data_IF_925382642025
#
_entry.id   IF_925382642025
#
_cell.length_a   1.000
_cell.length_b   1.000
_cell.length_c   1.000
_cell.angle_alpha   90.00
_cell.angle_beta   90.00
_cell.angle_gamma   90.00
#
_symmetry.space_group_name_H-M   'P 1'
#
loop_
_entity.id
_entity.type
_entity.pdbx_description
1 polymer ?
#
# COMPACT_ATOMS: atom_id res chain seq x y z
N UNK A 1 18.24 8.00 0.39
CA UNK A 1 17.37 8.45 1.07
C UNK A 1 16.14 7.77 2.06
N UNK A 2 15.88 6.31 1.01
CA UNK A 2 15.08 5.63 1.76
C UNK A 2 15.48 4.98 3.23
N UNK A 3 16.99 5.37 4.12
CA UNK A 3 17.57 5.19 4.60
C UNK A 3 16.74 6.25 5.92
N UNK A 4 16.21 7.31 5.32
CA UNK A 4 16.31 8.64 6.06
C UNK A 4 14.65 8.12 6.38
N UNK A 5 14.01 7.95 5.60
CA UNK A 5 12.76 7.70 5.46
C UNK A 5 12.68 6.76 5.97
N UNK A 6 13.13 5.56 6.83
CA UNK A 6 13.20 4.51 7.38
C UNK A 6 13.14 4.80 9.26
N UNK A 7 14.49 6.20 9.26
CA UNK A 7 14.77 6.16 10.31
C UNK A 7 13.53 7.43 10.86
N UNK A 8 12.63 7.95 9.95
CA UNK A 8 11.40 8.57 10.50
C UNK A 8 10.22 7.95 10.99
N UNK A 9 10.17 6.86 9.96
CA UNK A 9 9.44 6.09 10.17
C UNK A 9 9.88 5.41 11.61
N UNK A 10 10.96 4.75 12.43
CA UNK A 10 11.45 4.18 13.41
C UNK A 10 11.08 5.36 14.62
N UNK A 11 11.30 6.61 14.75
CA UNK A 11 11.27 7.19 15.19
C UNK A 11 9.79 7.67 15.75
N UNK A 12 9.06 7.38 14.94
CA UNK A 12 6.95 7.08 15.08
C UNK A 12 6.62 6.00 15.78
N UNK A 13 7.44 5.46 15.40
CA UNK A 13 6.97 3.57 15.88
C UNK A 13 7.76 3.63 17.44
N UNK A 14 8.73 3.95 17.57
CA UNK A 14 9.91 3.50 18.86
C UNK A 14 9.32 4.23 20.26
N UNK A 15 7.81 5.34 20.32
CA UNK A 15 7.58 5.33 21.20
C UNK A 15 6.14 4.68 22.11
N UNK A 16 6.02 3.36 21.40
CA UNK A 16 4.98 2.37 22.20
C UNK A 16 4.92 1.20 21.49
N UNK A 17 5.48 0.67 23.07
CA UNK A 17 5.66 -1.23 23.15
C UNK A 17 4.47 -1.91 22.27
N UNK A 18 3.28 -1.32 22.10
CA UNK A 18 2.27 -2.26 21.48
C UNK A 18 2.38 -1.93 20.23
N UNK A 19 3.11 -1.35 19.29
CA UNK A 19 3.42 -1.79 17.97
C UNK A 19 3.76 -2.44 16.94
N UNK A 20 4.61 -3.19 18.43
CA UNK A 20 6.03 -4.43 17.92
C UNK A 20 5.31 -4.92 17.15
N UNK A 21 4.30 -5.87 17.33
CA UNK A 21 3.69 -7.06 16.31
C UNK A 21 3.09 -6.27 15.09
N UNK A 22 2.79 -5.39 15.01
CA UNK A 22 2.02 -4.30 14.13
C UNK A 22 3.49 -4.13 12.94
N UNK A 23 4.54 -3.61 13.60
CA UNK A 23 5.27 -3.75 12.99
C UNK A 23 6.38 -5.19 12.07
N UNK A 24 5.91 -5.87 13.03
CA UNK A 24 6.80 -7.52 12.67
C UNK A 24 5.64 -8.09 11.35
N UNK A 25 4.32 -8.05 11.60
CA UNK A 25 3.68 -8.39 10.65
C UNK A 25 3.32 -7.51 9.31
N UNK A 26 3.53 -6.22 9.52
CA UNK A 26 3.46 -5.29 8.13
C UNK A 26 5.22 -5.40 7.60
N UNK A 27 6.06 -5.74 8.08
CA UNK A 27 7.50 -6.36 7.06
C UNK A 27 6.95 -7.06 6.53
N UNK A 28 6.18 -8.59 7.00
CA UNK A 28 6.19 -9.96 6.93
C UNK A 28 5.31 -9.71 5.21
N UNK A 29 4.04 -8.92 5.62
CA UNK A 29 3.21 -8.05 4.70
C UNK A 29 3.52 -7.61 2.93
N UNK A 30 4.94 -6.69 3.76
CA UNK A 30 5.83 -5.74 2.78
C UNK A 30 6.66 -7.09 1.73
N UNK A 31 7.25 -7.98 2.30
CA UNK A 31 8.23 -9.05 1.96
C UNK A 31 7.20 -10.06 0.85
N UNK A 32 5.59 -10.18 1.46
CA UNK A 32 4.79 -10.98 0.36
C UNK A 32 4.55 -10.56 -1.01
N UNK A 33 4.00 -9.18 -0.37
CA UNK A 33 3.56 -8.08 -1.46
C UNK A 33 4.86 -7.89 -2.58
N UNK A 34 6.17 -7.75 -2.49
CA UNK A 34 7.07 -7.66 -3.17
C UNK A 34 7.48 -9.01 -3.74
N UNK A 35 7.09 -10.01 -3.35
CA UNK A 35 7.22 -11.74 -3.75
C UNK A 35 6.24 -11.66 -4.66
N UNK A 36 5.17 -11.25 -4.76
CA UNK A 36 4.01 -11.48 -5.55
C UNK A 36 4.06 -10.41 -6.45
N UNK A 37 4.38 -9.27 -6.40
CA UNK A 37 4.98 -7.83 -7.68
C UNK A 37 6.00 -8.94 -8.38
N UNK A 38 6.80 -9.47 -8.13
CA UNK A 38 8.34 -9.73 -9.07
C UNK A 38 7.87 -11.36 -9.67
N UNK A 39 6.70 -12.17 -9.14
CA UNK A 39 6.15 -12.75 -10.11
C UNK A 39 5.46 -12.83 -10.99
N UNK A 40 4.55 -11.89 -10.62
CA UNK A 40 3.11 -11.12 -11.69
C UNK A 40 4.16 -10.70 -12.73
N UNK A 41 5.09 -10.53 -12.36
CA UNK A 41 6.04 -9.68 -13.42
C UNK A 41 6.23 -10.06 -14.47
N UNK A 42 6.92 -11.43 -13.57
CA UNK A 42 7.88 -13.11 -14.53
C UNK A 42 6.52 -13.07 -15.26
N UNK A 43 5.65 -13.77 -14.93
CA UNK A 43 3.97 -14.24 -15.75
C UNK A 43 3.19 -13.39 -16.38
N UNK A 44 3.67 -12.10 -16.54
CA UNK A 44 2.86 -10.81 -17.57
C UNK A 44 4.15 -10.87 -18.67
N UNK A 45 5.24 -11.27 -18.41
CA UNK A 45 6.41 -10.98 -19.28
C UNK A 45 6.00 -12.12 -20.92
N UNK A 46 5.16 -13.43 -20.20
CA UNK A 46 4.91 -14.22 -21.33
C UNK A 46 3.54 -13.41 -22.49
N UNK A 47 3.96 -13.49 -23.52
CA UNK A 47 3.22 -13.09 -24.73
C UNK A 47 1.79 -14.05 -25.06
N UNK A 48 1.41 -14.53 -24.39
CA UNK A 48 0.41 -15.50 -24.44
C UNK A 48 -0.53 -15.19 -22.88
N UNK A 49 -0.24 -14.78 -22.16
CA UNK A 49 -0.66 -14.38 -20.72
C UNK A 49 -1.92 -13.01 -21.01
N UNK A 50 -3.11 -13.65 -21.85
CA UNK A 50 -4.07 -12.51 -21.25
C UNK A 50 -4.81 -12.49 -19.50
N UNK A 51 -4.30 -10.89 -19.78
CA UNK A 51 -4.32 -10.37 -18.74
C UNK A 51 -5.92 -10.53 -17.96
N UNK A 52 -7.06 -10.85 -18.67
CA UNK A 52 -8.24 -11.29 -17.98
C UNK A 52 -8.09 -12.45 -17.02
N UNK A 53 -7.24 -13.90 -18.10
CA UNK A 53 -7.59 -14.93 -17.11
C UNK A 53 -6.50 -14.59 -15.93
N UNK A 54 -5.64 -14.12 -16.11
CA UNK A 54 -4.40 -13.64 -14.61
C UNK A 54 -5.74 -13.14 -13.58
N UNK A 55 -6.34 -12.16 -13.90
CA UNK A 55 -7.18 -12.18 -12.88
C UNK A 55 -8.45 -12.69 -12.42
N UNK A 56 -8.73 -13.08 -12.97
CA UNK A 56 -9.34 -14.27 -12.51
C UNK A 56 -8.90 -15.58 -11.60
N UNK A 57 -7.43 -15.94 -12.03
CA UNK A 57 -6.59 -16.80 -11.20
C UNK A 57 -6.75 -16.16 -10.16
N UNK A 58 -6.21 -14.78 -9.96
CA UNK A 58 -6.13 -14.55 -8.61
C UNK A 58 -7.73 -14.16 -7.46
N UNK A 59 -8.48 -13.48 -8.23
CA UNK A 59 -9.70 -13.68 -7.45
C UNK A 59 -10.18 -15.42 -7.32
N UNK A 60 -9.74 -16.29 -7.47
CA UNK A 60 -9.54 -17.60 -7.40
C UNK A 60 -9.31 -17.90 -6.25
N UNK A 61 -7.70 -17.32 -5.89
CA UNK A 61 -6.86 -17.58 -5.06
C UNK A 61 -7.10 -17.20 -4.05
N UNK A 62 -7.77 -15.85 -3.80
CA UNK A 62 -8.33 -14.70 -2.67
C UNK A 62 -9.43 -15.19 -2.06
N UNK A 63 -10.49 -15.97 -2.59
CA UNK A 63 -11.28 -16.72 -2.34
C UNK A 63 -11.22 -18.16 -1.62
N UNK A 64 -10.00 -19.03 -2.22
CA UNK A 64 -9.77 -19.96 -1.46
C UNK A 64 -8.50 -19.26 -0.51
N UNK A 65 -8.07 -18.56 0.06
CA UNK A 65 -7.32 -18.21 1.17
C UNK A 65 -7.86 -17.73 2.15
N UNK A 66 -9.36 -16.58 1.99
CA UNK A 66 -10.17 -16.00 2.34
C UNK A 66 -10.96 -17.03 3.07
N UNK A 67 -11.26 -18.35 2.46
CA UNK A 67 -11.87 -19.45 3.10
C UNK A 67 -10.88 -20.38 4.54
N UNK A 68 -10.04 -20.25 4.18
CA UNK A 68 -8.70 -20.55 4.87
C UNK A 68 -8.23 -19.56 5.82
N UNK A 69 -8.13 -18.33 5.63
CA UNK A 69 -8.59 -17.43 7.08
C UNK A 69 -9.50 -17.61 8.19
N UNK A 70 -11.06 -17.61 7.22
CA UNK A 70 -12.04 -17.69 8.04
C UNK A 70 -11.71 -19.10 9.18
N UNK A 71 -11.26 -20.42 8.56
CA UNK A 71 -10.94 -21.87 8.97
C UNK A 71 -10.28 -21.55 10.15
N UNK A 72 -8.89 -20.57 9.94
CA UNK A 72 -7.94 -21.12 11.32
C UNK A 72 -8.28 -19.59 12.14
N UNK A 73 -9.25 -18.90 11.47
CA UNK A 73 -9.70 -17.43 13.10
C UNK A 73 -10.81 -18.58 13.81
N UNK A 74 -11.26 -19.82 13.16
CA UNK A 74 -12.49 -20.43 13.45
C UNK A 74 -11.61 -20.99 14.95
N UNK A 75 -10.26 -21.96 14.18
CA UNK A 75 -9.67 -22.72 15.64
C UNK A 75 -8.96 -21.80 16.45
N UNK A 76 -8.56 -20.40 16.62
CA UNK A 76 -8.41 -19.77 17.48
C UNK A 76 -8.87 -18.94 18.31
N UNK A 77 -10.49 -18.99 18.25
CA UNK A 77 -11.51 -18.26 18.60
C UNK A 77 -12.38 -18.78 19.29
N UNK A 78 -12.83 -20.12 18.43
CA UNK A 78 -14.04 -20.86 18.72
C UNK A 78 -15.15 -20.51 18.70
N UNK A 79 -15.26 -19.34 18.69
CA UNK A 79 -16.76 -18.73 18.31
C UNK A 79 -17.21 -18.63 16.84
N UNK A 80 -18.23 -18.68 16.62
CA UNK A 80 -18.94 -18.56 15.38
C UNK A 80 -20.28 -17.33 15.42
N UNK A 81 -19.26 -15.86 15.93
CA UNK A 81 -19.95 -14.85 15.65
C UNK A 81 -19.82 -14.17 13.88
N UNK A 82 -20.24 -14.66 13.26
CA UNK A 82 -20.18 -14.66 11.79
C UNK A 82 -22.38 -14.05 11.78
N UNK A 83 -22.13 -12.82 12.36
CA UNK A 83 -23.62 -12.63 12.08
C UNK A 83 -23.59 -11.50 10.52
N UNK A 84 -24.48 -12.34 9.76
CA UNK A 84 -24.73 -11.16 8.51
C UNK A 84 -25.95 -10.59 8.34
N UNK A 85 -25.91 -9.27 8.38
CA UNK A 85 -27.30 -8.53 8.22
C UNK A 85 -27.16 -8.32 6.39
N UNK A 86 -28.47 -8.13 6.15
CA UNK A 86 -28.70 -7.79 4.55
C UNK A 86 -28.20 -6.88 4.40
N UNK A 87 -27.67 -5.47 5.22
CA UNK A 87 -27.61 -4.27 5.19
C UNK A 87 -25.74 -4.07 4.85
N UNK A 88 -24.69 -5.30 5.41
CA UNK A 88 -23.40 -5.72 5.68
C UNK A 88 -23.22 -6.24 4.09
N UNK A 89 -24.05 -7.48 3.86
CA UNK A 89 -24.40 -7.80 2.69
C UNK A 89 -24.08 -6.53 1.05
N UNK A 90 -24.95 -5.64 1.20
CA UNK A 90 -25.09 -4.23 0.54
C UNK A 90 -23.56 -3.64 0.20
N UNK A 91 -22.83 -3.28 1.37
CA UNK A 91 -22.02 -2.45 1.51
C UNK A 91 -20.52 -3.83 1.11
N UNK A 92 -20.61 -4.54 1.34
CA UNK A 92 -19.63 -5.64 0.91
C UNK A 92 -19.70 -6.11 -0.28
N UNK A 93 -20.79 -6.29 -0.79
CA UNK A 93 -21.04 -6.30 -2.50
C UNK A 93 -20.66 -5.02 -3.28
N UNK A 94 -20.58 -3.61 -2.83
CA UNK A 94 -20.18 -2.50 -3.00
C UNK A 94 -19.34 -2.14 -2.70
N UNK A 95 -18.77 -2.47 -2.17
CA UNK A 95 -16.67 -2.35 -2.09
C UNK A 95 -16.31 -3.16 -2.74
N UNK A 96 -16.60 -4.60 -3.00
CA UNK A 96 -16.04 -5.60 -3.57
C UNK A 96 -15.89 -5.18 -5.20
N UNK A 97 -17.36 -4.29 -5.07
CA UNK A 97 -17.35 -4.63 -6.93
C UNK A 97 -16.53 -2.81 -7.34
N UNK A 98 -17.12 -1.76 -6.40
CA UNK A 98 -16.62 -0.36 -6.61
C UNK A 98 -14.90 -0.31 -6.36
N UNK A 99 -15.22 -0.81 -5.20
CA UNK A 99 -13.39 -0.46 -4.21
C UNK A 99 -12.38 -1.62 -4.83
N UNK A 100 -12.80 -2.82 -4.97
CA UNK A 100 -11.93 -3.94 -5.03
C UNK A 100 -11.66 -4.09 -6.81
N UNK A 101 -12.82 -4.77 -7.41
CA UNK A 101 -12.62 -4.87 -8.96
C UNK A 101 -12.50 -3.60 -9.84
N UNK A 102 -13.39 -2.56 -9.27
CA UNK A 102 -13.22 -1.24 -9.95
C UNK A 102 -11.75 -0.59 -9.75
N UNK A 103 -11.27 -0.53 -8.80
CA UNK A 103 -10.02 0.40 -8.22
C UNK A 103 -9.07 -0.93 -9.01
N UNK A 104 -9.09 -2.33 -8.86
CA UNK A 104 -7.74 -2.70 -9.65
C UNK A 104 -7.76 -2.40 -11.09
N UNK A 105 -9.06 -2.61 -11.53
CA UNK A 105 -8.96 -2.28 -12.74
C UNK A 105 -8.36 -0.82 -13.76
N UNK A 106 -8.61 0.50 -12.58
CA UNK A 106 -8.26 1.42 -12.86
C UNK A 106 -6.62 1.51 -12.82
N UNK A 107 -6.16 0.68 -11.83
CA UNK A 107 -4.75 0.65 -11.55
C UNK A 107 -4.06 -0.21 -12.15
N UNK A 108 -4.75 -0.99 -12.72
CA UNK A 108 -3.90 -2.27 -13.75
C UNK A 108 -3.65 -1.18 -15.16
N UNK A 109 -4.98 -0.09 -15.76
CA UNK A 109 -4.98 1.24 -16.54
C UNK A 109 -4.27 1.74 -16.37
N UNK A 110 -3.76 2.47 -15.04
CA UNK A 110 -2.96 3.51 -14.24
C UNK A 110 -1.30 2.98 -14.81
N UNK A 111 -1.36 1.51 -14.74
CA UNK A 111 0.18 1.57 -14.84
C UNK A 111 0.33 1.05 -16.26
N UNK A 112 -0.71 1.31 -17.31
CA UNK A 112 -0.65 1.52 -18.91
C UNK A 112 -0.19 2.79 -18.90
N UNK A 113 -0.97 3.51 -18.38
CA UNK A 113 -0.95 5.59 -18.97
C UNK A 113 0.01 5.96 -18.23
N UNK A 114 0.47 5.86 -17.38
CA UNK A 114 1.42 6.81 -16.47
C UNK A 114 2.56 6.01 -16.15
N UNK A 115 3.58 6.79 -16.96
CA UNK A 115 5.13 6.23 -16.42
C UNK A 115 5.64 5.83 -15.38
N UNK A 116 6.48 5.28 -15.19
CA UNK A 116 7.05 4.59 -14.00
C UNK A 116 7.57 5.95 -12.57
N UNK A 117 8.08 6.82 -13.53
CA UNK A 117 8.32 8.47 -12.62
C UNK A 117 7.25 8.83 -11.58
N UNK A 118 5.88 8.88 -12.33
CA UNK A 118 5.24 9.71 -11.75
C UNK A 118 4.45 8.64 -10.43
N UNK A 119 4.17 7.59 -11.03
CA UNK A 119 3.82 6.39 -10.36
C UNK A 119 5.14 6.34 -8.45
N UNK A 120 6.10 6.29 -9.09
CA UNK A 120 7.23 6.18 -7.94
C UNK A 120 7.66 7.79 -7.24
N UNK A 121 7.12 8.45 -8.01
CA UNK A 121 6.81 10.22 -7.02
C UNK A 121 5.73 10.26 -6.03
N UNK A 122 4.48 9.57 -6.86
CA UNK A 122 3.11 9.17 -5.71
C UNK A 122 3.98 8.54 -4.22
N UNK A 123 3.72 7.33 -4.73
CA UNK A 123 4.13 6.08 -3.38
C UNK A 123 5.04 7.46 -2.68
N UNK A 124 5.71 8.24 -2.48
CA UNK A 124 6.93 8.82 -2.07
C UNK A 124 6.27 9.86 -0.96
N UNK A 125 4.85 10.15 -1.82
CA UNK A 125 3.76 11.44 -0.94
C UNK A 125 3.14 10.41 -0.26
N UNK A 126 2.61 9.79 -0.41
CA UNK A 126 0.98 8.84 0.19
C UNK A 126 1.27 8.94 1.74
N UNK A 127 2.49 8.61 2.33
CA UNK A 127 2.82 8.37 3.48
C UNK A 127 2.66 10.27 4.34
N UNK A 128 3.16 10.94 3.61
CA UNK A 128 2.69 12.70 3.95
C UNK A 128 1.51 13.15 3.85
N UNK A 129 0.91 12.72 3.00
CA UNK A 129 -0.32 13.66 2.63
C UNK A 129 -1.47 12.99 3.48
N UNK A 130 -1.17 11.46 3.62
CA UNK A 130 -2.17 10.50 4.17
C UNK A 130 -2.03 10.91 5.95
N UNK A 131 -0.99 11.46 6.21
CA UNK A 131 -0.60 11.79 7.37
C UNK A 131 -1.39 14.01 7.58
N UNK A 132 -0.87 14.19 6.95
CA UNK A 132 -1.53 15.94 6.67
C UNK A 132 -3.12 15.85 6.41
N UNK A 133 -3.85 15.22 5.82
CA UNK A 133 -5.23 14.62 5.55
C UNK A 133 -5.68 14.42 6.83
N UNK A 134 -5.05 12.80 7.56
CA UNK A 134 -5.39 12.79 9.20
C UNK A 134 -5.68 13.98 10.07
N UNK A 135 -4.42 14.61 9.99
CA UNK A 135 -4.40 15.91 11.40
C UNK A 135 -5.77 16.86 10.53
N UNK A 136 -6.07 16.78 9.30
CA UNK A 136 -7.09 18.23 8.70
C UNK A 136 -8.49 17.36 9.05
N UNK A 137 -8.43 16.12 9.09
CA UNK A 137 -9.85 15.70 8.86
C UNK A 137 -10.18 15.56 10.28
N UNK A 138 -9.34 14.51 11.01
CA UNK A 138 -9.35 13.90 12.55
C UNK A 138 -9.12 15.07 13.68
N UNK A 139 -8.57 16.29 13.38
CA UNK A 139 -8.35 17.48 14.89
C UNK A 139 -8.00 17.22 15.52
N UNK A 140 -7.05 15.84 16.17
CA UNK A 140 -6.69 15.60 17.34
C UNK A 140 -5.15 15.73 17.16
N UNK A 141 -4.97 17.05 17.14
CA UNK A 141 -3.78 18.24 17.25
C UNK A 141 -3.29 17.86 19.09
N UNK A 142 -4.30 17.31 19.74
CA UNK A 142 -4.24 17.10 21.21
C UNK A 142 -3.52 16.05 21.64
N UNK A 143 -2.70 14.49 20.95
CA UNK A 143 -2.23 13.33 21.15
C UNK A 143 -0.84 13.88 21.04
N UNK A 144 -0.47 14.58 19.65
CA UNK A 144 0.79 14.31 19.15
C UNK A 144 1.59 15.16 20.09
N UNK A 145 2.64 14.50 20.77
CA UNK A 145 3.92 14.78 21.12
C UNK A 145 4.82 15.71 19.85
N UNK A 146 5.97 16.62 20.67
CA UNK A 146 7.04 17.29 19.87
C UNK A 146 7.48 16.15 19.27
N UNK A 147 8.21 15.26 19.55
CA UNK A 147 8.56 13.70 18.72
C UNK A 147 8.31 13.80 17.37
N UNK A 148 6.80 13.77 16.94
CA UNK A 148 6.15 13.36 15.99
C UNK A 148 6.02 14.56 14.99
N UNK A 149 6.21 15.69 15.62
CA UNK A 149 6.34 16.40 14.70
C UNK A 149 8.14 16.61 13.97
N UNK A 150 8.95 16.07 14.77
CA UNK A 150 10.33 15.80 14.30
C UNK A 150 10.33 14.92 13.37
N UNK A 151 9.61 13.71 13.65
CA UNK A 151 9.39 12.47 12.77
C UNK A 151 8.70 13.12 11.32
N UNK A 152 7.88 14.04 11.36
CA UNK A 152 7.08 14.39 10.13
C UNK A 152 8.02 15.13 9.21
N UNK A 153 9.10 15.78 9.96
CA UNK A 153 9.52 16.91 9.16
C UNK A 153 10.71 15.97 8.44
N UNK A 154 11.04 15.37 9.45
CA UNK A 154 12.48 14.45 8.51
C UNK A 154 11.78 13.57 7.17
N UNK A 155 10.84 13.01 7.51
CA UNK A 155 9.77 12.62 6.19
C UNK A 155 9.16 13.19 5.43
N UNK A 156 8.69 14.56 5.50
CA UNK A 156 9.17 15.61 4.53
C UNK A 156 10.48 15.61 4.37
N UNK A 157 11.28 16.09 4.13
CA UNK A 157 12.61 16.22 3.96
C UNK A 157 13.20 15.61 3.51
N UNK A 158 13.23 14.07 3.42
CA UNK A 158 13.48 12.56 2.54
C UNK A 158 12.79 12.66 1.24
N UNK A 159 11.22 13.06 1.31
CA UNK A 159 10.93 13.12 -0.14
C UNK A 159 11.24 14.07 -0.76
N UNK A 160 10.84 15.58 -0.15
CA UNK A 160 11.78 16.58 -1.13
C UNK A 160 13.21 16.26 -1.26
N UNK A 161 13.95 15.87 -1.17
CA UNK A 161 15.63 15.46 -1.01
C UNK A 161 15.18 14.25 -2.29
N UNK A 162 14.51 13.27 -2.24
CA UNK A 162 14.33 11.93 -3.46
C UNK A 162 13.63 12.85 -4.43
N UNK A 163 12.86 13.77 -4.58
CA UNK A 163 12.06 13.99 -5.26
C UNK A 163 13.21 15.32 -6.10
N UNK A 164 13.74 16.51 -5.43
CA UNK A 164 14.92 17.24 -6.03
C UNK A 164 15.94 16.33 -6.69
N UNK A 165 16.22 15.52 -6.05
CA UNK A 165 17.67 14.41 -6.91
C UNK A 165 16.79 13.62 -8.10
N UNK A 166 15.65 13.48 -8.08
CA UNK A 166 15.25 12.84 -9.36
C UNK A 166 14.96 14.00 -10.68
N UNK A 167 14.62 14.96 -10.16
CA UNK A 167 14.32 15.83 -11.25
C UNK A 167 15.78 16.59 -11.76
N UNK A 168 16.58 16.87 -10.78
CA UNK A 168 17.65 16.61 -11.22
C UNK A 168 18.56 16.22 -12.31
N UNK A 169 18.34 14.43 -12.09
CA UNK A 169 18.95 13.60 -12.87
C UNK A 169 18.15 13.72 -14.37
N UNK A 170 17.30 13.86 -14.16
CA UNK A 170 16.49 13.90 -15.43
C UNK A 170 16.23 15.31 -16.07
N UNK A 171 17.36 16.68 -15.92
CA UNK A 171 17.68 17.87 -16.29
C UNK A 171 19.07 17.34 -17.33
N UNK A 172 19.95 16.08 -16.72
CA UNK A 172 21.05 15.72 -16.91
C UNK A 172 21.34 14.75 -18.28
N UNK A 173 19.63 13.95 -18.16
CA UNK A 173 19.82 12.88 -19.26
C UNK A 173 18.31 12.98 -19.93
N UNK A 174 18.34 13.55 -20.83
CA UNK A 174 16.86 13.61 -22.11
C UNK A 174 16.40 12.79 -22.67
N UNK A 175 17.28 11.63 -22.57
CA UNK A 175 16.77 10.42 -23.54
C UNK A 175 15.78 9.24 -23.15
N UNK A 176 15.76 9.38 -21.54
CA UNK A 176 14.93 8.61 -20.67
C UNK A 176 12.92 9.04 -21.22
N UNK A 177 12.86 9.97 -22.15
CA UNK A 177 11.45 10.39 -22.15
C UNK A 177 10.91 8.97 -22.71
N UNK A 178 10.98 8.61 -23.52
CA UNK A 178 10.99 7.45 -24.66
C UNK A 178 11.05 5.69 -24.55
N UNK A 179 11.51 5.54 -22.96
CA UNK A 179 10.86 4.18 -22.98
C UNK A 179 10.59 3.21 -21.97
#
# INVERSE_FOLDING_TARGET
CSLVAILGLSFIFSFDARYRLGIGVGIFCAFLSALYSVTGRRLMAHPQAESYSMLNWQFLGASVMMVIAVCFYRVFTGSWDLYFKLEDMLYLLLAATVCTAGMYLLQLMVLKAVSAFTVMLTYNLEPVYTILLAFLIFHENREFNFSFYVGLSFIIISVGLKTWRVMRLQKLDPGLKNA
#
